data_IF_927333535712
#
_entry.id   IF_927333535712
#
_cell.length_a   1.000
_cell.length_b   1.000
_cell.length_c   1.000
_cell.angle_alpha   90.00
_cell.angle_beta   90.00
_cell.angle_gamma   90.00
#
_symmetry.space_group_name_H-M   'P 1'
#
loop_
_entity.id
_entity.type
_entity.pdbx_description
1 polymer ?
#
# COMPACT_ATOMS: atom_id res chain seq x y z
N UNK A 1 21.69 13.88 -8.33
CA UNK A 1 21.30 12.87 -8.33
C UNK A 1 19.50 12.86 -8.09
N UNK A 2 19.12 11.65 -9.07
CA UNK A 2 17.58 11.31 -9.08
C UNK A 2 17.12 10.97 -8.03
N UNK A 3 16.39 11.69 -7.45
CA UNK A 3 14.66 11.60 -6.55
C UNK A 3 13.74 10.25 -6.75
N UNK A 4 14.18 9.27 -6.76
CA UNK A 4 13.07 8.62 -7.04
C UNK A 4 11.94 8.77 -6.62
N UNK A 5 11.05 9.28 -7.03
CA UNK A 5 9.65 10.13 -5.99
C UNK A 5 8.75 8.57 -5.84
N UNK A 6 8.53 8.44 -4.80
CA UNK A 6 7.58 7.48 -3.89
C UNK A 6 6.49 7.28 -4.21
N UNK A 7 5.28 6.06 -4.26
CA UNK A 7 4.06 6.04 -4.73
C UNK A 7 3.61 5.56 -3.28
N UNK A 8 2.55 6.20 -3.07
CA UNK A 8 1.51 5.30 -2.07
C UNK A 8 1.79 4.55 -1.86
N UNK A 9 1.76 3.36 -2.83
CA UNK A 9 1.47 1.75 -2.54
C UNK A 9 2.87 1.26 -2.37
N UNK A 10 3.86 2.03 -2.29
CA UNK A 10 5.27 2.44 -1.87
C UNK A 10 5.22 1.84 -0.45
N UNK A 11 4.49 2.38 0.12
CA UNK A 11 4.62 2.85 1.84
C UNK A 11 3.16 2.12 2.06
N UNK A 12 2.08 1.54 1.27
CA UNK A 12 1.15 0.87 2.25
C UNK A 12 1.50 -0.78 2.29
N UNK A 13 2.68 -1.18 1.63
CA UNK A 13 3.55 -2.68 1.96
C UNK A 13 3.40 -2.50 3.61
N UNK A 14 4.56 -1.60 4.00
CA UNK A 14 4.92 -1.40 5.58
C UNK A 14 3.87 -1.19 6.57
N UNK A 15 2.80 -0.70 5.79
CA UNK A 15 1.66 0.05 7.29
C UNK A 15 0.44 -1.05 6.82
N UNK A 16 0.91 -2.01 5.98
CA UNK A 16 0.09 -3.15 5.86
C UNK A 16 0.48 -4.10 7.23
N UNK A 17 1.98 -4.33 6.89
CA UNK A 17 2.78 -5.77 7.76
C UNK A 17 2.93 -5.31 8.68
N UNK A 18 2.84 -3.95 9.15
CA UNK A 18 3.29 -3.14 10.41
C UNK A 18 4.31 -3.77 11.35
N UNK A 19 5.28 -4.07 10.56
CA UNK A 19 6.88 -4.98 11.19
C UNK A 19 7.19 -3.84 11.56
N UNK A 20 7.62 -2.61 10.72
CA UNK A 20 8.49 -0.89 10.85
C UNK A 20 7.96 -0.31 11.21
N UNK A 21 8.55 0.73 12.34
CA UNK A 21 8.29 1.97 12.75
C UNK A 21 8.15 3.11 11.61
N UNK A 22 7.84 4.44 11.85
CA UNK A 22 8.13 5.10 10.67
C UNK A 22 9.43 5.56 10.54
N UNK A 23 10.21 5.74 11.87
CA UNK A 23 12.08 6.31 11.32
C UNK A 23 12.23 4.88 10.83
N UNK A 24 12.33 3.63 10.46
CA UNK A 24 12.48 2.88 9.82
C UNK A 24 11.68 2.40 8.08
N UNK A 25 10.40 2.43 8.10
CA UNK A 25 9.91 3.02 6.59
C UNK A 25 10.91 4.42 5.87
N UNK A 26 11.03 5.25 7.05
CA UNK A 26 11.95 6.46 6.25
C UNK A 26 13.19 6.18 5.74
N UNK A 27 14.07 5.58 6.16
CA UNK A 27 14.99 5.26 5.96
C UNK A 27 15.33 4.22 4.91
N UNK A 28 14.25 3.11 5.27
CA UNK A 28 14.21 2.01 3.88
C UNK A 28 13.67 2.64 2.80
N UNK A 29 12.91 3.47 2.76
CA UNK A 29 11.86 4.02 1.52
C UNK A 29 13.06 5.87 0.84
N UNK A 30 13.94 5.70 1.76
CA UNK A 30 14.83 7.10 1.90
C UNK A 30 14.02 8.80 1.55
N UNK A 31 12.70 8.43 2.33
CA UNK A 31 12.33 10.02 2.24
C UNK A 31 12.71 10.24 4.01
N UNK A 32 11.51 11.29 4.23
CA UNK A 32 11.69 12.25 5.16
C UNK A 32 10.74 11.10 6.32
N UNK A 33 10.86 11.33 7.53
CA UNK A 33 10.18 11.03 8.57
C UNK A 33 8.60 11.18 8.41
N UNK A 34 8.73 13.09 8.55
CA UNK A 34 7.33 14.01 8.21
C UNK A 34 6.42 13.18 7.57
N UNK A 35 7.02 12.71 6.20
CA UNK A 35 6.19 11.95 4.31
C UNK A 35 5.82 10.89 5.30
N UNK A 36 6.35 10.00 5.97
CA UNK A 36 5.66 8.54 6.25
C UNK A 36 4.34 8.89 6.75
N UNK A 37 4.42 9.98 8.30
CA UNK A 37 3.67 10.02 8.76
C UNK A 37 2.18 10.79 8.28
N UNK A 38 2.48 11.45 6.98
CA UNK A 38 1.62 12.23 6.22
C UNK A 38 0.44 10.60 5.37
N UNK A 39 1.38 9.99 5.37
CA UNK A 39 0.61 8.62 4.64
C UNK A 39 0.10 7.62 4.97
N UNK A 40 0.83 7.50 6.53
CA UNK A 40 -0.09 6.59 7.37
C UNK A 40 -0.88 7.06 8.43
N UNK A 41 -1.16 8.16 8.29
CA UNK A 41 -2.67 8.95 8.43
C UNK A 41 -3.81 8.95 7.15
N UNK A 42 -3.24 9.14 5.71
CA UNK A 42 -3.67 8.79 5.08
C UNK A 42 -4.69 7.35 4.31
N UNK A 43 -3.42 6.33 4.86
CA UNK A 43 -3.64 5.02 4.75
C UNK A 43 -4.94 4.89 6.16
N UNK A 44 -4.51 5.18 7.16
CA UNK A 44 -5.85 4.96 8.31
C UNK A 44 -6.90 5.60 7.88
N UNK A 45 -7.14 7.02 7.57
CA UNK A 45 -8.42 7.13 6.89
C UNK A 45 -9.10 6.45 5.74
N UNK A 46 -8.45 5.51 4.70
CA UNK A 46 -8.76 5.10 4.08
C UNK A 46 -8.94 3.26 3.95
N UNK A 47 -7.75 2.73 4.89
CA UNK A 47 -8.41 1.38 5.65
C UNK A 47 -9.79 1.35 5.99
N UNK A 48 -10.49 2.49 6.74
CA UNK A 48 -11.92 2.07 7.61
C UNK A 48 -12.88 2.39 5.97
N UNK A 49 -12.64 2.81 4.60
CA UNK A 49 -13.32 3.01 3.95
C UNK A 49 -13.84 1.92 2.92
N UNK A 50 -14.66 1.74 3.20
CA UNK A 50 -15.17 0.41 2.34
C UNK A 50 -14.78 0.60 0.73
N UNK A 51 -15.51 1.54 0.11
CA UNK A 51 -14.59 1.98 -1.02
C UNK A 51 -12.69 1.54 -1.79
N UNK A 52 -11.82 2.12 -0.61
CA UNK A 52 -11.27 2.17 -0.81
C UNK A 52 -10.48 0.74 -0.99
N UNK A 53 -11.30 -0.40 -0.05
CA UNK A 53 -10.77 -1.64 0.05
C UNK A 53 -11.07 -2.43 -0.73
N UNK A 54 -12.51 -2.15 -1.94
CA UNK A 54 -13.13 -2.40 -3.33
C UNK A 54 -12.34 -2.00 -4.36
N UNK A 55 -11.65 -0.83 -4.36
CA UNK A 55 -10.87 -0.45 -5.17
C UNK A 55 -9.44 -1.18 -5.32
N UNK A 56 -8.83 -1.27 -4.30
CA UNK A 56 -7.79 -1.75 -3.98
C UNK A 56 -7.94 -3.89 -3.93
N UNK A 57 -8.72 -4.32 -3.79
CA UNK A 57 -9.37 -5.67 -3.88
C UNK A 57 -9.78 -5.47 -5.45
N UNK A 58 -9.98 -4.82 -6.17
CA UNK A 58 -10.37 -4.79 -7.81
C UNK A 58 -9.18 -5.13 -8.89
N UNK A 59 -8.37 -4.09 -7.87
CA UNK A 59 -6.59 -4.10 -8.62
C UNK A 59 -6.12 -5.86 -8.70
N UNK A 60 -6.27 -6.30 -7.37
CA UNK A 60 -5.63 -7.93 -7.18
C UNK A 60 -6.83 -8.89 -7.36
N UNK A 61 -7.87 -8.91 -7.84
CA UNK A 61 -8.77 -9.39 -8.86
C UNK A 61 -8.48 -9.53 -9.98
N UNK A 62 -8.10 -8.38 -10.90
CA UNK A 62 -7.74 -8.30 -12.15
C UNK A 62 -6.30 -8.70 -12.92
N UNK A 63 -5.64 -9.30 -11.77
CA UNK A 63 -4.42 -9.42 -11.83
C UNK A 63 -4.08 -11.07 -11.66
N UNK A 64 -5.55 -11.88 -11.94
CA UNK A 64 -5.83 -13.06 -11.24
C UNK A 64 -6.33 -13.86 -12.54
N UNK A 65 -6.31 -14.20 -13.99
CA UNK A 65 -7.16 -15.34 -14.33
C UNK A 65 -6.68 -16.56 -13.91
N UNK A 66 -7.64 -17.20 -13.18
CA UNK A 66 -7.57 -18.37 -12.57
C UNK A 66 -9.06 -19.06 -13.26
N UNK A 67 -9.63 -19.06 -14.57
CA UNK A 67 -10.13 -19.89 -15.22
C UNK A 67 -10.43 -21.24 -14.43
N UNK A 68 -11.59 -21.57 -13.20
CA UNK A 68 -11.76 -23.06 -12.78
C UNK A 68 -13.09 -23.40 -13.63
N UNK A 69 -12.70 -23.87 -15.02
CA UNK A 69 -13.76 -24.55 -15.46
C UNK A 69 -13.91 -25.81 -15.14
N UNK A 70 -14.58 -25.77 -14.02
CA UNK A 70 -15.42 -27.35 -13.69
C UNK A 70 -16.34 -27.30 -14.66
N UNK A 71 -16.39 -28.13 -15.78
CA UNK A 71 -17.49 -28.59 -15.80
C UNK A 71 -18.12 -29.93 -16.01
N UNK A 72 -18.96 -30.20 -14.97
CA UNK A 72 -19.93 -31.28 -14.58
C UNK A 72 -20.69 -31.89 -15.98
#
# INVERSE_FOLDING_TARGET
MIRIKKTFDDYMVYFKEGRLNDAEIAKELGVSHVNVGKMRRKWASLKDDPNYITSASKLTIQTGSFNINISV
#
